data_IF_527227928076
#
_entry.id   IF_527227928076
#
_cell.length_a   1.000
_cell.length_b   1.000
_cell.length_c   1.000
_cell.angle_alpha   90.00
_cell.angle_beta   90.00
_cell.angle_gamma   90.00
#
_symmetry.space_group_name_H-M   'P 1'
#
loop_
_entity.id
_entity.type
_entity.pdbx_description
1 polymer ?
#
# COMPACT_ATOMS: atom_id res chain seq x y z
N UNK A 1 12.99 -9.31 9.90
CA UNK A 1 11.93 -8.36 9.45
C UNK A 1 12.63 -7.35 8.32
N UNK A 2 11.79 -6.97 7.40
CA UNK A 2 12.26 -6.31 6.14
C UNK A 2 13.83 -5.57 6.39
N UNK A 3 14.17 -5.49 5.44
CA UNK A 3 15.59 -4.68 5.21
C UNK A 3 15.17 -3.12 4.83
N UNK A 4 15.90 -2.46 4.94
CA UNK A 4 16.00 -1.05 3.84
C UNK A 4 16.49 -1.34 2.74
N UNK A 5 15.61 -0.53 1.97
CA UNK A 5 15.05 -0.70 0.21
C UNK A 5 14.93 -2.55 -0.27
N UNK A 6 14.45 -3.27 0.89
CA UNK A 6 13.68 -4.22 0.29
C UNK A 6 12.33 -4.06 -0.73
N UNK A 7 11.80 -4.90 -1.50
CA UNK A 7 10.33 -4.79 -1.65
C UNK A 7 9.72 -5.82 -0.53
N UNK A 8 8.39 -5.25 -0.61
CA UNK A 8 7.53 -6.04 0.39
C UNK A 8 6.12 -5.59 -0.34
N UNK A 9 5.63 -6.99 -0.07
CA UNK A 9 4.38 -6.84 -0.62
C UNK A 9 3.34 -6.59 0.51
N UNK A 10 2.72 -5.42 0.65
CA UNK A 10 1.55 -4.88 1.87
C UNK A 10 0.57 -5.57 1.44
N UNK A 11 -0.20 -6.50 2.63
CA UNK A 11 -1.89 -6.61 1.90
C UNK A 11 -2.54 -6.39 3.01
N UNK A 12 -3.84 -6.13 2.66
CA UNK A 12 -5.11 -5.47 3.98
C UNK A 12 -6.20 -6.68 3.45
N UNK A 13 -7.14 -6.04 3.85
CA UNK A 13 -8.71 -6.95 3.33
C UNK A 13 -9.16 -6.28 1.98
N UNK A 14 -8.89 -5.15 1.57
CA UNK A 14 -9.08 -4.37 0.05
C UNK A 14 -7.85 -4.66 -1.01
N UNK A 15 -7.23 -5.09 -0.91
CA UNK A 15 -6.04 -5.67 -1.55
C UNK A 15 -4.75 -5.30 -1.52
N UNK A 16 -3.65 -5.23 -2.53
CA UNK A 16 -2.32 -5.56 -2.28
C UNK A 16 -1.43 -4.81 -3.20
N UNK A 17 -0.17 -4.39 -2.45
CA UNK A 17 0.54 -3.76 -3.16
C UNK A 17 1.90 -3.60 -3.20
N UNK A 18 2.62 -4.13 -3.92
CA UNK A 18 3.95 -4.07 -3.79
C UNK A 18 4.79 -2.54 -3.59
N UNK A 19 5.87 -2.24 -2.51
CA UNK A 19 6.37 -1.53 -2.65
C UNK A 19 7.63 -1.37 -1.89
N UNK A 20 8.63 -0.16 -2.05
CA UNK A 20 9.71 -0.30 -1.52
C UNK A 20 9.82 0.00 0.16
N UNK A 21 10.19 -1.10 1.09
CA UNK A 21 10.23 -0.32 2.55
C UNK A 21 11.47 0.56 2.55
N UNK A 22 11.06 1.78 3.83
CA UNK A 22 12.05 2.19 4.05
C UNK A 22 12.14 2.72 5.96
N UNK A 23 13.28 2.85 5.92
CA UNK A 23 13.52 3.04 7.91
C UNK A 23 12.98 3.70 8.04
N UNK A 24 12.15 4.27 9.44
CA UNK A 24 11.83 5.11 10.03
C UNK A 24 11.53 4.98 11.40
N UNK A 25 11.67 6.41 12.20
CA UNK A 25 11.65 6.05 13.53
C UNK A 25 9.93 6.81 14.04
N UNK A 26 9.50 5.29 13.94
CA UNK A 26 8.06 4.63 13.60
C UNK A 26 7.76 3.49 14.57
N UNK A 27 6.73 3.49 16.08
CA UNK A 27 6.79 2.77 17.02
C UNK A 27 6.37 1.35 16.00
N UNK A 28 6.78 0.47 16.99
CA UNK A 28 6.86 -0.97 16.55
C UNK A 28 5.12 -2.00 16.20
N UNK A 29 5.27 -1.81 14.92
CA UNK A 29 3.45 -2.26 14.76
C UNK A 29 2.70 -1.37 14.02
N UNK A 30 3.41 -0.24 13.98
CA UNK A 30 3.21 0.50 12.74
C UNK A 30 3.85 1.36 11.47
N UNK A 31 3.08 1.32 10.53
CA UNK A 31 3.69 1.55 9.33
C UNK A 31 3.23 2.98 8.64
N UNK A 32 3.72 3.41 8.12
CA UNK A 32 3.75 4.65 6.94
C UNK A 32 3.68 4.57 5.68
N UNK A 33 2.27 4.82 4.98
CA UNK A 33 2.48 4.97 3.26
C UNK A 33 1.90 6.26 3.07
N UNK A 34 2.83 6.98 2.41
CA UNK A 34 2.55 8.43 1.52
C UNK A 34 1.33 8.02 1.03
N UNK A 35 0.24 9.32 0.31
CA UNK A 35 -0.31 9.24 -0.66
C UNK A 35 -0.17 9.22 -1.61
N UNK A 36 -0.98 8.29 -2.60
CA UNK A 36 -0.45 7.67 -4.01
C UNK A 36 -1.29 6.94 -4.30
N UNK A 37 -1.30 6.45 -5.56
CA UNK A 37 -1.73 5.21 -6.57
C UNK A 37 -1.64 3.71 -5.41
N UNK A 38 -0.36 3.81 -5.13
CA UNK A 38 -0.21 2.19 -4.06
C UNK A 38 -1.30 2.11 -2.71
N UNK A 39 -1.31 3.21 -2.27
CA UNK A 39 -1.90 3.21 -1.56
C UNK A 39 -3.84 2.78 -1.32
N UNK A 40 -4.04 3.65 -1.94
CA UNK A 40 -5.06 3.19 -2.54
C UNK A 40 -5.43 2.03 -3.18
N UNK A 41 -4.52 0.94 -3.39
CA UNK A 41 -4.49 -0.04 -3.83
C UNK A 41 -4.73 -1.05 -2.19
N UNK A 42 -4.58 -0.83 -1.11
CA UNK A 42 -4.83 -1.26 -0.01
C UNK A 42 -5.67 -0.35 1.26
N UNK A 43 -6.64 0.62 0.70
CA UNK A 43 -7.44 0.83 1.78
C UNK A 43 -8.90 0.79 0.92
N UNK A 44 -9.93 0.68 2.20
CA UNK A 44 -11.48 0.17 1.81
C UNK A 44 -12.04 2.25 0.97
N UNK A 45 -13.03 1.84 0.46
CA UNK A 45 -13.41 2.90 -0.30
C UNK A 45 -14.87 3.29 0.51
N UNK A 46 -15.38 2.39 1.91
CA UNK A 46 -16.24 2.73 2.73
C UNK A 46 -16.12 4.18 3.45
N UNK A 47 -16.92 5.17 3.23
CA UNK A 47 -16.91 6.22 4.14
C UNK A 47 -18.06 6.68 5.01
N UNK A 48 -18.51 5.71 5.52
CA UNK A 48 -19.59 5.47 6.64
C UNK A 48 -20.62 6.81 6.77
N UNK A 49 -20.29 7.24 5.23
CA UNK A 49 -22.01 8.58 4.86
C UNK A 49 -21.42 10.01 5.28
N UNK A 50 -19.88 9.64 6.02
CA UNK A 50 -19.04 10.93 5.27
C UNK A 50 -18.44 11.75 4.49
N UNK A 51 -18.64 10.77 2.95
CA UNK A 51 -17.79 11.28 1.89
C UNK A 51 -16.24 10.86 2.28
N UNK A 52 -15.79 10.91 3.15
CA UNK A 52 -14.37 10.34 3.19
C UNK A 52 -13.85 8.95 3.35
N UNK A 53 -13.29 8.32 2.56
CA UNK A 53 -12.64 6.83 3.21
C UNK A 53 -11.62 6.68 4.46
N UNK A 54 -11.72 5.73 5.30
CA UNK A 54 -10.55 5.38 6.16
C UNK A 54 -9.22 5.11 5.33
N UNK A 55 -8.32 6.53 5.68
CA UNK A 55 -7.11 5.93 5.31
C UNK A 55 -6.02 6.21 6.07
N UNK A 56 -6.37 5.62 7.49
CA UNK A 56 -5.72 5.84 8.53
C UNK A 56 -6.06 4.26 9.46
N UNK A 57 -4.76 3.31 10.18
CA UNK A 57 -5.69 2.96 11.09
C UNK A 57 -6.01 1.13 10.24
N UNK A 58 -5.25 0.92 9.17
CA UNK A 58 -5.79 -0.16 8.18
C UNK A 58 -4.81 -1.36 8.73
N UNK A 59 -5.79 -2.12 9.33
CA UNK A 59 -4.63 -3.53 9.13
C UNK A 59 -4.17 -3.94 8.39
N UNK A 60 -2.97 -4.40 8.31
CA UNK A 60 -1.83 -4.93 7.26
C UNK A 60 -1.42 -5.75 7.73
N UNK A 61 -0.57 -6.91 6.90
CA UNK A 61 0.26 -7.71 6.61
C UNK A 61 1.56 -6.85 5.74
N UNK A 62 2.49 -7.63 6.36
CA UNK A 62 4.03 -7.14 5.56
C UNK A 62 4.48 -8.44 5.59
N UNK A 63 4.98 -8.05 4.00
CA UNK A 63 5.44 -9.52 3.43
C UNK A 63 6.56 -9.67 2.25
N UNK A 64 7.61 -10.34 2.83
CA UNK A 64 9.14 -9.52 2.34
C UNK A 64 8.92 -10.79 -0.05
N UNK A 65 8.82 -9.87 -1.01
CA UNK A 65 8.68 -10.71 -2.21
C UNK A 65 9.91 -10.37 -2.90
N UNK A 66 10.06 -11.12 -4.26
CA UNK A 66 10.88 -10.42 -5.30
C UNK A 66 10.39 -10.01 -6.44
N UNK A 67 9.39 -9.69 -6.12
CA UNK A 67 7.96 -9.13 -7.11
C UNK A 67 8.76 -7.78 -7.38
N UNK A 68 8.70 -6.83 -8.30
CA UNK A 68 9.60 -5.78 -8.40
C UNK A 68 7.96 -4.34 -7.89
N UNK A 69 8.70 -3.31 -7.92
CA UNK A 69 7.67 -2.02 -7.39
C UNK A 69 7.29 -1.84 -9.20
N UNK A 70 5.84 -1.93 -9.26
CA UNK A 70 5.41 -1.65 -10.92
C UNK A 70 5.76 -0.32 -11.01
N UNK A 71 5.66 0.53 -12.33
CA UNK A 71 6.09 1.68 -12.37
C UNK A 71 4.79 2.82 -12.10
N UNK A 72 4.29 4.11 -12.27
CA UNK A 72 3.19 4.76 -12.31
C UNK A 72 2.36 4.50 -13.47
N UNK A 73 3.44 4.38 -14.68
CA UNK A 73 3.01 3.96 -15.81
C UNK A 73 1.74 2.76 -16.09
N UNK A 74 2.33 1.70 -15.41
CA UNK A 74 1.57 0.27 -15.50
C UNK A 74 0.25 0.34 -14.28
N UNK A 75 0.85 1.43 -13.44
CA UNK A 75 -0.41 1.51 -12.17
C UNK A 75 -1.71 2.09 -13.14
N UNK A 76 -1.59 3.39 -13.75
CA UNK A 76 -2.31 3.92 -13.89
C UNK A 76 -3.27 3.15 -15.33
N UNK A 77 -2.33 2.50 -15.87
CA UNK A 77 -2.82 1.44 -17.05
C UNK A 77 -3.97 0.61 -16.49
N UNK A 78 -3.36 0.22 -15.15
CA UNK A 78 -4.53 -0.79 -13.91
C UNK A 78 -5.62 -0.33 -13.81
N UNK A 79 -5.51 1.43 -13.25
CA UNK A 79 -6.84 1.92 -12.51
C UNK A 79 -7.30 2.39 -13.69
N UNK A 80 -7.03 2.65 -15.11
CA UNK A 80 -7.79 3.00 -15.96
C UNK A 80 -8.49 1.22 -16.83
N UNK A 81 -8.04 0.12 -16.33
CA UNK A 81 -8.68 -1.16 -16.92
C UNK A 81 -8.07 -0.95 -18.35
N UNK A 82 -7.03 -0.57 -18.89
CA UNK A 82 -6.46 -0.84 -19.99
C UNK A 82 -5.33 -1.72 -20.03
N UNK A 83 -5.45 -3.03 -20.58
CA UNK A 83 -4.91 -4.04 -20.81
C UNK A 83 -3.73 -3.62 -21.58
#
# INVERSE_FOLDING_TARGET
>A
GAKEDAHVEVRTKFGSAVVRCKESRIDRGIAFMPYGPWVNMVIGADTQGTGMPNSKGVEAKILATDKDVSTIANVIKWIKGIK
#
